data_IF_596815024445
#
_entry.id   IF_596815024445
#
_cell.length_a   1.000
_cell.length_b   1.000
_cell.length_c   1.000
_cell.angle_alpha   90.00
_cell.angle_beta   90.00
_cell.angle_gamma   90.00
#
_symmetry.space_group_name_H-M   'P 1'
#
loop_
_entity.id
_entity.type
_entity.pdbx_description
1 polymer ?
#
# COMPACT_ATOMS: atom_id res chain seq x y z
N UNK A 1 26.44 1.84 101.42
CA UNK A 1 27.10 3.44 100.93
C UNK A 1 26.73 3.71 99.62
N UNK A 2 26.11 5.06 100.00
CA UNK A 2 25.98 6.17 98.83
C UNK A 2 24.77 5.69 97.85
N UNK A 3 23.79 6.54 97.51
CA UNK A 3 23.25 7.99 97.63
C UNK A 3 22.77 7.63 96.24
N UNK A 4 21.66 8.63 96.09
CA UNK A 4 21.13 9.92 95.08
C UNK A 4 20.43 9.22 93.81
N UNK A 5 19.20 9.22 93.78
CA UNK A 5 17.71 10.67 93.59
C UNK A 5 17.98 10.44 92.29
N UNK A 6 17.04 9.78 91.56
CA UNK A 6 16.17 10.99 91.23
C UNK A 6 16.78 11.48 89.30
N UNK A 7 15.63 11.78 88.29
CA UNK A 7 14.70 12.67 88.35
C UNK A 7 13.69 12.26 86.96
N UNK A 8 12.64 12.76 87.05
CA UNK A 8 11.63 12.18 85.87
C UNK A 8 11.53 13.64 85.48
N UNK A 9 10.45 13.39 84.47
CA UNK A 9 10.24 14.37 83.28
C UNK A 9 10.49 15.54 82.81
N UNK A 10 10.42 15.56 81.24
CA UNK A 10 10.07 16.47 80.43
C UNK A 10 9.63 15.56 79.12
N UNK A 11 8.43 15.38 78.63
CA UNK A 11 7.83 15.60 77.12
C UNK A 11 8.39 16.96 76.61
N UNK A 12 9.35 16.51 75.19
CA UNK A 12 9.09 17.81 74.55
C UNK A 12 9.29 17.23 73.00
N UNK A 13 8.27 17.21 72.47
CA UNK A 13 8.23 17.39 70.87
C UNK A 13 9.36 17.37 69.96
N UNK A 14 9.82 15.61 69.39
CA UNK A 14 10.10 15.96 68.80
C UNK A 14 9.75 16.64 67.23
N UNK A 15 10.66 17.36 66.01
CA UNK A 15 9.61 17.74 64.97
C UNK A 15 9.16 17.33 64.04
N UNK A 16 7.79 16.78 63.67
CA UNK A 16 7.48 15.94 62.51
C UNK A 16 7.52 16.58 61.34
N UNK A 17 8.80 16.82 61.03
CA UNK A 17 8.87 16.72 59.48
C UNK A 17 8.22 16.62 58.61
N UNK A 18 6.71 16.83 58.72
CA UNK A 18 6.26 16.32 57.51
C UNK A 18 6.83 17.19 56.01
N UNK A 19 7.46 16.18 55.35
CA UNK A 19 7.78 17.00 54.19
C UNK A 19 6.44 17.26 53.40
N UNK A 20 6.04 18.15 53.21
CA UNK A 20 4.96 18.92 53.17
C UNK A 20 5.20 18.95 51.28
N UNK A 21 4.34 17.66 50.75
CA UNK A 21 4.54 18.20 49.33
C UNK A 21 3.43 19.48 49.04
N UNK A 22 4.38 20.51 47.97
CA UNK A 22 3.81 21.62 48.08
C UNK A 22 2.08 21.12 47.31
N UNK A 23 1.05 21.94 48.29
CA UNK A 23 -0.33 21.53 48.28
C UNK A 23 -0.52 21.97 46.74
N UNK A 24 -1.39 21.28 45.98
CA UNK A 24 -1.42 21.08 44.61
C UNK A 24 -2.36 22.61 44.84
N UNK A 25 -2.00 23.15 43.78
CA UNK A 25 -2.90 24.62 44.10
C UNK A 25 -4.22 24.11 43.54
N UNK A 26 -5.37 23.65 43.81
CA UNK A 26 -6.37 23.71 43.23
C UNK A 26 -6.84 24.50 41.64
N UNK A 27 -6.68 23.81 40.92
CA UNK A 27 -6.74 24.33 39.33
C UNK A 27 -5.69 24.41 38.85
N UNK A 28 -4.13 23.81 39.18
CA UNK A 28 -3.33 23.79 38.38
C UNK A 28 -2.82 23.05 37.25
N UNK A 29 -3.35 21.58 37.98
CA UNK A 29 -3.48 20.54 37.50
C UNK A 29 -4.44 20.64 35.72
N UNK A 30 -6.05 20.77 36.47
CA UNK A 30 -6.99 21.31 35.31
C UNK A 30 -6.47 22.35 34.71
N UNK A 31 -5.50 23.41 34.45
CA UNK A 31 -5.27 23.80 33.30
C UNK A 31 -3.87 23.30 32.08
N UNK A 32 -2.88 22.78 33.86
CA UNK A 32 -2.23 22.00 32.45
C UNK A 32 -2.80 20.71 31.34
N UNK A 33 -3.89 20.00 32.06
CA UNK A 33 -4.81 19.10 31.55
C UNK A 33 -5.54 19.63 30.15
N UNK A 34 -5.85 20.73 30.63
CA UNK A 34 -7.12 21.85 29.40
C UNK A 34 -5.60 22.06 28.23
N UNK A 35 -4.53 22.82 28.44
CA UNK A 35 -3.48 22.96 27.85
C UNK A 35 -3.04 22.12 27.25
N UNK A 36 -2.72 20.62 27.62
CA UNK A 36 -2.44 19.36 27.03
C UNK A 36 -3.80 19.23 25.89
N UNK A 37 -4.84 19.04 26.39
CA UNK A 37 -5.97 19.01 25.75
C UNK A 37 -5.85 19.62 24.22
N UNK A 38 -5.45 21.17 24.02
CA UNK A 38 -5.74 21.95 23.51
C UNK A 38 -4.41 21.62 22.58
N UNK A 39 -3.20 21.11 22.68
CA UNK A 39 -1.98 20.64 21.93
C UNK A 39 -2.46 19.38 21.38
N UNK A 40 -2.89 18.63 21.99
CA UNK A 40 -3.76 17.49 21.49
C UNK A 40 -4.34 18.04 20.18
N UNK A 41 -5.61 18.53 20.25
CA UNK A 41 -6.09 19.48 19.24
C UNK A 41 -5.42 19.92 17.97
N UNK A 42 -5.06 20.87 18.32
CA UNK A 42 -3.74 21.61 17.57
C UNK A 42 -2.86 20.42 16.40
N UNK A 43 -1.88 19.16 17.54
CA UNK A 43 -1.56 18.56 16.77
C UNK A 43 -2.40 17.72 15.53
N UNK A 44 -3.89 17.11 15.93
CA UNK A 44 -4.76 16.50 15.36
C UNK A 44 -5.14 17.32 13.99
N UNK A 45 -5.21 18.20 13.87
CA UNK A 45 -5.58 19.20 12.69
C UNK A 45 -4.37 19.02 12.02
N UNK A 46 -3.57 19.33 12.69
CA UNK A 46 -1.75 19.58 11.70
C UNK A 46 -1.94 17.98 11.38
N UNK A 47 -2.12 17.00 11.63
CA UNK A 47 -1.89 15.58 11.08
C UNK A 47 -3.49 15.07 9.88
N UNK A 48 -4.39 16.01 10.31
CA UNK A 48 -5.36 15.50 9.35
C UNK A 48 -5.05 16.69 8.37
N UNK A 49 -4.55 17.50 8.60
CA UNK A 49 -4.36 18.66 7.48
C UNK A 49 -3.26 17.95 6.09
N UNK A 50 -1.87 17.13 7.40
CA UNK A 50 -0.87 16.45 6.45
C UNK A 50 -1.06 15.19 5.47
N UNK A 51 -2.36 14.62 6.25
CA UNK A 51 -3.26 13.07 5.98
C UNK A 51 -4.00 13.62 4.24
N UNK A 52 -4.74 14.84 3.83
CA UNK A 52 -5.16 15.58 3.19
C UNK A 52 -4.19 15.86 2.01
N UNK A 53 -3.24 16.93 2.59
CA UNK A 53 -2.04 16.78 2.12
C UNK A 53 -1.23 15.76 0.98
N UNK A 54 -1.16 14.92 1.83
CA UNK A 54 -0.62 13.45 1.53
C UNK A 54 -1.66 12.70 0.27
N UNK A 55 -2.91 12.78 0.56
CA UNK A 55 -3.66 11.83 -0.23
C UNK A 55 -3.64 13.01 -1.50
N UNK A 56 -3.64 14.38 -1.62
CA UNK A 56 -3.67 15.11 -2.66
C UNK A 56 -2.07 14.93 -3.67
N UNK A 57 -1.14 14.63 -2.62
CA UNK A 57 0.54 14.70 -3.48
C UNK A 57 0.50 12.59 -4.04
N UNK A 58 -0.21 11.98 -3.37
CA UNK A 58 -0.61 10.16 -3.73
C UNK A 58 -1.74 10.57 -5.12
N UNK A 59 -2.34 11.34 -5.72
CA UNK A 59 -2.90 11.07 -6.54
C UNK A 59 -2.19 11.38 -8.10
N UNK A 60 -2.30 10.09 -9.11
CA UNK A 60 -1.06 10.76 -10.19
C UNK A 60 -1.73 11.43 -10.67
N UNK A 61 -0.77 12.97 -10.98
CA UNK A 61 -1.58 13.89 -11.87
C UNK A 61 -0.96 13.32 -13.62
N UNK A 62 -1.70 13.10 -14.12
CA UNK A 62 -1.22 13.13 -15.64
C UNK A 62 -0.78 14.78 -16.25
N UNK A 63 0.38 14.61 -16.38
CA UNK A 63 0.90 15.72 -17.08
C UNK A 63 0.36 16.54 -18.09
N UNK A 64 0.53 17.69 -18.84
CA UNK A 64 -0.76 18.36 -19.74
C UNK A 64 -0.41 17.74 -21.19
N UNK A 65 0.88 16.81 -21.67
CA UNK A 65 1.26 16.29 -22.79
C UNK A 65 0.77 14.80 -22.54
N UNK A 66 0.42 14.58 -21.83
CA UNK A 66 0.04 13.03 -21.26
C UNK A 66 -1.45 13.33 -21.54
N UNK A 67 -1.79 14.27 -20.56
CA UNK A 67 -3.72 14.34 -20.98
C UNK A 67 -3.59 14.36 -22.17
N UNK A 68 -3.03 14.99 -23.03
CA UNK A 68 -3.83 15.09 -24.59
C UNK A 68 -3.40 13.86 -25.46
N UNK A 69 -2.37 12.88 -24.93
CA UNK A 69 -2.22 11.80 -25.72
C UNK A 69 -3.28 11.00 -25.11
N UNK A 70 -3.89 11.20 -23.63
CA UNK A 70 -4.78 10.11 -23.33
C UNK A 70 -6.56 10.17 -24.28
N UNK A 71 -6.38 12.02 -23.89
CA UNK A 71 -7.79 12.68 -25.14
C UNK A 71 -7.59 11.98 -26.29
N UNK A 72 -6.36 12.50 -27.05
CA UNK A 72 -6.36 12.13 -28.47
C UNK A 72 -6.60 10.42 -28.81
N UNK A 73 -6.42 9.48 -27.84
CA UNK A 73 -6.77 8.41 -27.74
C UNK A 73 -7.83 8.02 -27.91
N UNK A 74 -8.63 8.45 -26.61
CA UNK A 74 -10.07 8.07 -26.30
C UNK A 74 -10.70 8.98 -27.63
N UNK A 75 -10.74 9.50 -28.31
CA UNK A 75 -11.26 9.94 -29.54
C UNK A 75 -10.96 8.95 -30.30
N UNK A 76 -10.00 8.39 -30.78
CA UNK A 76 -9.86 7.49 -31.79
C UNK A 76 -10.26 6.57 -31.69
N UNK A 77 -10.57 5.76 -30.28
CA UNK A 77 -11.15 4.70 -29.92
C UNK A 77 -12.85 4.90 -29.78
N UNK A 78 -13.35 5.75 -29.67
CA UNK A 78 -14.58 6.34 -29.47
C UNK A 78 -15.12 6.35 -31.14
N UNK A 79 -14.64 7.08 -31.86
CA UNK A 79 -14.84 7.21 -33.30
C UNK A 79 -14.80 6.29 -34.20
N UNK A 80 -14.14 5.15 -33.51
CA UNK A 80 -13.90 3.90 -34.25
C UNK A 80 -15.10 3.11 -33.80
N UNK A 81 -15.63 3.25 -32.58
CA UNK A 81 -17.00 2.36 -32.46
C UNK A 81 -18.13 3.28 -32.62
N UNK A 82 -18.19 4.46 -32.84
CA UNK A 82 -19.50 5.21 -33.26
C UNK A 82 -19.18 4.58 -34.64
N UNK A 83 -18.27 4.83 -35.72
CA UNK A 83 -17.90 3.99 -36.96
C UNK A 83 -18.45 2.53 -37.45
N UNK A 84 -18.68 2.10 -36.06
CA UNK A 84 -18.97 0.63 -36.04
C UNK A 84 -20.50 0.55 -36.04
N UNK A 85 -21.14 1.47 -35.09
CA UNK A 85 -22.29 1.60 -34.63
C UNK A 85 -23.31 2.08 -35.72
N UNK A 86 -22.44 2.81 -36.82
CA UNK A 86 -23.18 3.97 -37.48
C UNK A 86 -23.36 2.83 -38.67
N UNK A 87 -22.03 2.29 -39.32
CA UNK A 87 -22.19 0.80 -40.37
C UNK A 87 -23.30 0.04 -39.86
N UNK A 88 -23.72 -0.21 -38.91
CA UNK A 88 -24.86 -0.92 -38.32
C UNK A 88 -26.05 -0.37 -38.64
N UNK A 89 -26.26 0.65 -38.45
CA UNK A 89 -27.46 1.87 -38.95
C UNK A 89 -28.20 2.24 -40.27
N UNK A 90 -27.16 1.95 -41.36
CA UNK A 90 -27.24 2.84 -42.75
C UNK A 90 -28.81 3.07 -43.16
N UNK A 91 -28.71 3.59 -42.92
CA UNK A 91 -30.33 4.63 -44.16
C UNK A 91 -29.26 5.69 -44.59
N UNK A 92 -29.38 5.77 -45.97
CA UNK A 92 -28.08 6.30 -46.43
C UNK A 92 -28.62 8.05 -46.91
N UNK A 93 -28.37 9.09 -46.36
CA UNK A 93 -28.73 9.74 -46.96
C UNK A 93 -27.40 10.84 -47.79
N UNK A 94 -27.45 11.25 -48.77
CA UNK A 94 -26.19 11.62 -50.05
C UNK A 94 -26.56 13.24 -49.59
N UNK A 95 -24.79 13.14 -49.06
CA UNK A 95 -24.18 15.03 -48.91
C UNK A 95 -23.79 15.42 -47.79
N UNK A 96 -23.96 14.49 -46.22
CA UNK A 96 -22.96 15.14 -45.41
C UNK A 96 -22.14 14.20 -44.97
N UNK A 97 -20.95 14.31 -45.16
CA UNK A 97 -19.35 13.47 -45.38
C UNK A 97 -18.67 14.00 -43.58
N UNK A 98 -19.53 15.03 -42.44
CA UNK A 98 -18.46 15.36 -41.52
C UNK A 98 -19.69 15.31 -40.48
N UNK A 99 -20.83 15.04 -39.90
CA UNK A 99 -20.89 14.45 -38.55
C UNK A 99 -21.19 12.53 -38.19
N UNK A 100 -20.68 12.45 -37.55
CA UNK A 100 -20.49 10.85 -37.40
C UNK A 100 -21.13 10.95 -36.17
N UNK A 101 -22.70 10.31 -36.57
CA UNK A 101 -23.84 10.26 -35.13
C UNK A 101 -24.28 9.07 -35.00
N UNK A 102 -24.59 8.26 -34.36
CA UNK A 102 -25.84 7.21 -33.95
C UNK A 102 -27.31 7.41 -33.18
N UNK A 103 -27.86 7.11 -33.38
CA UNK A 103 -29.09 7.02 -33.10
C UNK A 103 -29.11 6.54 -31.49
N UNK A 104 -30.54 7.47 -30.71
CA UNK A 104 -30.51 7.33 -29.04
C UNK A 104 -30.36 6.33 -28.33
N UNK A 105 -30.89 5.16 -29.50
CA UNK A 105 -31.18 3.61 -28.67
C UNK A 105 -30.21 3.44 -28.91
N UNK A 106 -29.10 3.59 -29.52
CA UNK A 106 -27.57 2.50 -29.75
C UNK A 106 -26.71 3.55 -28.98
N UNK A 107 -26.76 4.52 -28.06
CA UNK A 107 -26.16 4.82 -26.98
C UNK A 107 -25.72 3.91 -26.06
N UNK A 108 -26.25 3.05 -25.73
CA UNK A 108 -26.13 1.62 -24.64
C UNK A 108 -25.08 0.80 -25.31
N UNK A 109 -24.43 0.60 -26.62
CA UNK A 109 -23.93 -0.52 -27.39
C UNK A 109 -22.89 0.25 -27.17
N UNK A 110 -22.59 2.09 -27.81
CA UNK A 110 -21.71 2.49 -27.95
C UNK A 110 -20.75 2.55 -26.77
N UNK A 111 -21.60 2.91 -25.40
CA UNK A 111 -20.91 2.64 -23.92
C UNK A 111 -20.55 1.29 -23.91
N UNK A 112 -20.96 0.59 -24.04
CA UNK A 112 -21.01 -1.32 -23.79
C UNK A 112 -20.00 -1.23 -24.58
N UNK A 113 -19.14 -1.10 -26.05
CA UNK A 113 -18.26 -1.39 -26.97
C UNK A 113 -16.90 -0.71 -26.40
N UNK A 114 -16.96 0.86 -25.69
CA UNK A 114 -15.78 1.19 -25.37
C UNK A 114 -15.36 0.73 -24.18
N UNK A 115 -16.28 -0.06 -23.18
CA UNK A 115 -15.94 -0.94 -22.11
C UNK A 115 -16.49 0.61 -21.10
N UNK A 116 -17.69 1.44 -21.09
CA UNK A 116 -17.56 2.52 -19.97
C UNK A 116 -19.08 2.07 -18.96
N UNK A 117 -20.21 0.93 -19.62
CA UNK A 117 -21.23 0.14 -18.94
C UNK A 117 -21.35 -1.18 -18.87
N UNK A 118 -21.75 -2.15 -18.12
CA UNK A 118 -21.36 -3.47 -17.96
C UNK A 118 -22.84 -3.97 -17.68
N UNK A 119 -23.48 -4.76 -19.22
CA UNK A 119 -24.85 -4.93 -19.20
C UNK A 119 -26.09 -4.83 -18.57
N UNK A 120 -27.50 -4.51 -19.15
CA UNK A 120 -28.49 -4.09 -18.84
C UNK A 120 -29.47 -3.24 -17.52
N UNK A 121 -28.38 -3.06 -16.58
CA UNK A 121 -29.01 -2.34 -15.29
C UNK A 121 -28.99 -0.99 -15.60
N UNK A 122 -27.93 -0.30 -16.59
CA UNK A 122 -27.53 0.60 -16.38
C UNK A 122 -28.63 1.85 -17.46
N UNK A 123 -29.62 1.00 -18.12
CA UNK A 123 -30.52 1.78 -19.03
C UNK A 123 -31.27 3.00 -18.64
N UNK A 124 -31.95 3.78 -17.25
CA UNK A 124 -31.95 4.52 -17.04
C UNK A 124 -31.12 5.74 -17.22
N UNK A 125 -29.87 5.15 -16.85
CA UNK A 125 -28.48 6.08 -17.12
C UNK A 125 -28.17 6.93 -18.36
N UNK A 126 -28.62 5.71 -19.53
CA UNK A 126 -28.21 5.48 -20.99
C UNK A 126 -29.45 6.25 -21.53
N UNK A 127 -30.76 6.16 -21.10
CA UNK A 127 -31.65 7.73 -21.25
C UNK A 127 -31.87 9.10 -20.78
N UNK A 128 -31.09 8.74 -19.48
CA UNK A 128 -30.97 10.51 -19.24
C UNK A 128 -29.67 11.13 -19.94
N UNK A 129 -28.43 10.41 -20.33
CA UNK A 129 -27.48 10.66 -20.93
C UNK A 129 -27.81 11.09 -22.26
N UNK A 130 -28.74 10.17 -23.32
CA UNK A 130 -29.19 10.32 -24.55
C UNK A 130 -30.12 11.97 -24.41
N UNK A 131 -30.96 12.14 -23.74
CA UNK A 131 -31.24 13.03 -23.80
C UNK A 131 -30.60 14.61 -23.07
N UNK A 132 -29.56 14.47 -22.46
CA UNK A 132 -28.41 15.28 -22.39
C UNK A 132 -27.99 15.86 -23.37
N UNK A 133 -27.49 14.65 -24.46
CA UNK A 133 -26.84 14.46 -25.58
C UNK A 133 -27.48 14.98 -26.92
N UNK A 134 -28.69 15.24 -26.76
CA UNK A 134 -29.58 14.96 -27.64
C UNK A 134 -30.68 16.07 -27.48
N UNK A 135 -30.21 17.66 -26.80
CA UNK A 135 -30.88 18.56 -26.69
C UNK A 135 -32.31 18.94 -27.36
N UNK A 136 -31.19 18.67 -28.76
CA UNK A 136 -32.25 19.45 -30.08
C UNK A 136 -33.54 18.27 -30.57
N UNK A 137 -33.50 17.77 -29.43
CA UNK A 137 -34.21 16.41 -30.05
C UNK A 137 -34.20 15.58 -31.35
N UNK A 138 -32.96 15.83 -31.87
CA UNK A 138 -32.84 15.32 -33.37
C UNK A 138 -33.03 13.61 -33.44
N UNK A 139 -33.04 13.07 -32.47
CA UNK A 139 -32.66 11.27 -32.07
C UNK A 139 -31.58 11.33 -32.56
N UNK A 140 -30.59 11.75 -32.57
CA UNK A 140 -28.94 11.26 -33.18
C UNK A 140 -27.94 11.73 -31.79
N UNK A 141 -27.14 11.47 -31.85
CA UNK A 141 -26.45 11.72 -30.78
C UNK A 141 -24.63 12.17 -31.32
N UNK A 142 -24.46 13.19 -31.33
CA UNK A 142 -23.21 13.90 -32.24
C UNK A 142 -21.86 13.04 -31.22
N UNK A 143 -20.99 12.55 -32.14
CA UNK A 143 -19.61 11.99 -31.89
C UNK A 143 -18.91 13.40 -30.39
N UNK A 144 -19.12 14.81 -30.72
CA UNK A 144 -18.41 15.90 -30.29
C UNK A 144 -19.29 15.80 -28.80
N UNK A 145 -20.44 15.90 -28.80
CA UNK A 145 -21.28 15.95 -27.52
C UNK A 145 -20.98 14.95 -26.90
N UNK A 146 -20.63 13.20 -27.14
CA UNK A 146 -20.25 12.28 -26.47
C UNK A 146 -18.57 12.42 -25.50
N UNK A 147 -17.70 13.08 -26.93
CA UNK A 147 -16.82 13.14 -26.24
C UNK A 147 -16.15 14.14 -25.15
N UNK A 148 -17.43 15.18 -25.43
CA UNK A 148 -17.43 16.49 -24.52
C UNK A 148 -17.44 16.22 -23.12
N UNK A 149 -18.70 15.45 -23.10
CA UNK A 149 -19.17 14.88 -21.99
C UNK A 149 -18.45 13.87 -21.16
N UNK A 150 -17.69 13.00 -21.65
CA UNK A 150 -16.73 12.06 -21.09
C UNK A 150 -15.37 12.59 -20.50
N UNK A 151 -15.15 13.60 -21.64
CA UNK A 151 -14.10 14.15 -21.14
C UNK A 151 -13.97 15.05 -20.26
N UNK A 152 -15.19 15.99 -19.87
CA UNK A 152 -15.50 16.80 -18.38
C UNK A 152 -15.38 15.67 -17.71
N UNK A 153 -16.57 14.74 -17.56
CA UNK A 153 -16.64 13.92 -16.73
C UNK A 153 -15.28 12.83 -16.07
N UNK A 154 -14.21 12.98 -16.71
CA UNK A 154 -13.29 12.25 -16.78
C UNK A 154 -12.17 13.79 -15.64
N UNK A 155 -12.36 14.33 -16.39
CA UNK A 155 -11.74 15.64 -15.54
C UNK A 155 -12.43 16.32 -14.25
N UNK A 156 -13.16 15.92 -14.21
CA UNK A 156 -13.88 15.70 -12.70
C UNK A 156 -13.44 15.29 -11.70
N UNK A 157 -12.92 14.03 -12.18
CA UNK A 157 -12.41 12.55 -11.55
C UNK A 157 -10.84 13.34 -10.70
N UNK A 158 -10.53 14.74 -11.28
CA UNK A 158 -8.91 14.87 -11.07
C UNK A 158 -9.11 16.63 -10.24
N UNK A 159 -10.60 17.14 -10.29
CA UNK A 159 -10.48 17.98 -9.67
C UNK A 159 -11.30 17.69 -8.24
N UNK A 160 -11.44 18.13 -7.00
CA UNK A 160 -11.95 18.01 -6.29
C UNK A 160 -13.40 18.90 -6.04
N UNK A 161 -14.28 18.96 -5.45
CA UNK A 161 -15.61 19.57 -5.69
C UNK A 161 -15.60 20.89 -5.03
N UNK A 162 -15.07 21.41 -6.19
CA UNK A 162 -14.85 22.93 -5.68
C UNK A 162 -16.22 23.78 -6.92
N UNK A 163 -17.21 23.84 -6.07
CA UNK A 163 -18.60 24.52 -6.08
C UNK A 163 -18.50 25.22 -7.91
N UNK A 164 -19.72 24.55 -8.71
CA UNK A 164 -19.30 25.51 -9.95
C UNK A 164 -19.31 26.96 -9.71
N UNK A 165 -18.24 27.63 -10.07
CA UNK A 165 -18.29 28.72 -9.85
C UNK A 165 -19.38 29.45 -10.59
N UNK A 166 -20.31 30.46 -10.01
CA UNK A 166 -21.40 30.85 -10.69
C UNK A 166 -20.79 31.86 -12.12
N UNK A 167 -21.21 31.31 -13.24
CA UNK A 167 -21.23 32.19 -14.41
C UNK A 167 -21.81 33.58 -14.47
N UNK A 168 -21.10 34.46 -14.47
CA UNK A 168 -21.48 35.56 -14.86
C UNK A 168 -22.90 36.23 -15.46
N UNK A 169 -23.15 35.15 -15.99
CA UNK A 169 -24.63 34.87 -16.80
C UNK A 169 -25.96 34.27 -16.28
N UNK A 170 -26.53 35.21 -16.51
CA UNK A 170 -28.17 34.55 -16.21
C UNK A 170 -29.07 33.46 -16.97
N UNK A 171 -28.61 32.05 -16.84
CA UNK A 171 -29.05 31.31 -17.00
C UNK A 171 -30.12 31.04 -16.94
N UNK A 172 -31.06 30.19 -18.20
CA UNK A 172 -32.16 29.87 -18.29
C UNK A 172 -32.59 28.95 -17.28
N UNK A 173 -33.37 28.35 -16.88
CA UNK A 173 -34.02 27.82 -15.77
C UNK A 173 -33.98 25.68 -16.28
N UNK A 174 -33.83 26.03 -18.09
CA UNK A 174 -33.98 25.19 -18.49
C UNK A 174 -32.49 24.85 -18.56
N UNK A 175 -31.14 25.55 -18.87
CA UNK A 175 -29.64 25.41 -18.43
C UNK A 175 -29.06 25.00 -17.25
N UNK A 176 -30.32 25.58 -15.92
CA UNK A 176 -29.82 25.34 -14.77
C UNK A 176 -30.47 23.28 -14.41
N UNK A 177 -31.41 23.37 -15.19
CA UNK A 177 -31.56 21.70 -14.99
C UNK A 177 -30.78 21.04 -15.87
N UNK A 178 -30.40 21.36 -17.05
CA UNK A 178 -29.29 20.41 -17.61
C UNK A 178 -28.02 20.48 -17.43
N UNK A 179 -27.85 21.80 -16.41
CA UNK A 179 -26.43 21.74 -15.96
C UNK A 179 -26.56 20.71 -14.61
N UNK A 180 -27.32 20.36 -14.50
CA UNK A 180 -27.86 19.42 -12.89
C UNK A 180 -27.68 18.09 -13.28
N UNK A 181 -28.45 17.72 -14.23
CA UNK A 181 -28.36 16.42 -15.20
C UNK A 181 -27.02 16.50 -15.13
N UNK A 182 -26.56 16.71 -15.88
CA UNK A 182 -25.20 16.75 -16.67
C UNK A 182 -24.19 16.36 -14.99
N UNK A 183 -24.00 17.17 -13.90
CA UNK A 183 -23.26 16.76 -13.27
C UNK A 183 -23.47 15.59 -12.32
N UNK A 184 -24.76 15.31 -12.20
CA UNK A 184 -25.39 14.36 -11.33
C UNK A 184 -24.73 13.26 -12.54
N UNK A 185 -24.84 13.18 -13.74
CA UNK A 185 -24.41 12.03 -14.73
C UNK A 185 -22.65 12.16 -14.54
N UNK A 186 -22.17 12.59 -14.47
CA UNK A 186 -21.12 12.62 -14.49
C UNK A 186 -20.63 12.42 -13.13
N UNK A 187 -21.43 12.41 -12.24
CA UNK A 187 -21.27 11.52 -10.82
C UNK A 187 -21.11 10.05 -10.78
N UNK A 188 -22.91 9.92 -11.40
CA UNK A 188 -22.83 8.61 -11.45
C UNK A 188 -21.89 7.96 -12.48
N UNK A 189 -21.43 8.28 -13.91
CA UNK A 189 -20.32 8.00 -14.66
C UNK A 189 -19.00 7.18 -14.05
N UNK A 190 -18.40 8.47 -13.19
CA UNK A 190 -17.41 8.74 -12.36
C UNK A 190 -16.87 7.18 -11.44
N UNK A 191 -18.71 7.36 -10.76
CA UNK A 191 -18.66 5.81 -9.67
C UNK A 191 -18.26 4.53 -10.43
N UNK A 192 -19.35 4.88 -11.68
CA UNK A 192 -19.74 3.25 -12.57
C UNK A 192 -17.51 3.16 -12.57
N UNK A 193 -17.59 4.10 -13.34
CA UNK A 193 -15.98 3.70 -13.75
C UNK A 193 -14.80 3.64 -12.62
N UNK A 194 -15.03 4.10 -11.13
CA UNK A 194 -14.32 3.43 -10.37
C UNK A 194 -14.01 2.09 -9.75
N UNK A 195 -15.92 2.01 -9.92
CA UNK A 195 -16.11 0.18 -9.57
C UNK A 195 -15.84 -0.58 -10.32
N UNK A 196 -15.26 -0.03 -11.65
CA UNK A 196 -14.96 -1.32 -12.96
C UNK A 196 -13.83 -1.76 -12.55
N UNK A 197 -12.58 -1.34 -11.67
CA UNK A 197 -11.67 -1.50 -11.57
C UNK A 197 -11.40 -2.67 -10.26
N UNK A 198 -12.63 -3.26 -9.69
CA UNK A 198 -13.25 -3.77 -7.94
C UNK A 198 -14.08 -5.28 -9.13
N UNK A 199 -14.70 -4.95 -10.22
CA UNK A 199 -15.47 -6.12 -10.55
C UNK A 199 -14.73 -7.50 -11.77
N UNK A 200 -14.28 -8.50 -11.59
CA UNK A 200 -13.47 -9.40 -12.17
C UNK A 200 -14.26 -9.90 -13.28
N UNK A 201 -13.43 -9.18 -14.17
CA UNK A 201 -13.97 -9.82 -15.93
C UNK A 201 -14.56 -11.44 -15.73
N UNK A 202 -16.02 -11.71 -15.59
CA UNK A 202 -16.50 -12.57 -15.77
C UNK A 202 -17.03 -12.80 -16.57
N UNK A 203 -16.66 -13.74 -17.75
CA UNK A 203 -16.12 -14.65 -18.59
C UNK A 203 -16.40 -13.88 -20.28
N UNK A 204 -14.94 -13.40 -20.55
CA UNK A 204 -15.39 -13.98 -22.34
C UNK A 204 -14.43 -15.37 -22.22
N UNK A 205 -14.80 -16.43 -21.89
CA UNK A 205 -14.34 -17.54 -22.40
C UNK A 205 -15.20 -17.91 -23.26
N UNK A 206 -15.08 -17.76 -24.55
CA UNK A 206 -15.40 -19.00 -25.70
C UNK A 206 -15.06 -18.64 -27.01
N UNK A 207 -14.29 -19.59 -27.37
CA UNK A 207 -14.17 -19.84 -29.14
C UNK A 207 -13.27 -18.35 -29.83
N UNK A 208 -12.10 -18.57 -30.64
CA UNK A 208 -11.90 -18.94 -31.25
C UNK A 208 -10.96 -19.70 -31.99
N UNK A 209 -11.13 -21.00 -32.30
CA UNK A 209 -10.32 -22.15 -32.79
C UNK A 209 -9.10 -21.30 -33.91
N UNK A 210 -8.14 -22.47 -33.57
CA UNK A 210 -6.61 -22.66 -34.85
C UNK A 210 -7.40 -23.45 -35.53
N UNK A 211 -7.70 -22.12 -36.85
CA UNK A 211 -7.62 -22.62 -37.98
C UNK A 211 -6.78 -21.62 -38.93
N UNK A 212 -5.39 -22.55 -39.54
CA UNK A 212 -4.00 -22.12 -40.07
C UNK A 212 -4.17 -22.85 -41.35
N UNK A 213 -5.05 -21.46 -41.80
CA UNK A 213 -4.82 -21.51 -43.43
C UNK A 213 -3.37 -21.23 -44.01
N UNK A 214 -2.50 -21.72 -44.69
CA UNK A 214 -1.99 -21.73 -45.33
C UNK A 214 -1.74 -20.97 -46.75
N UNK A 215 -1.49 -19.90 -47.15
CA UNK A 215 -1.18 -19.09 -48.65
C UNK A 215 -0.56 -18.23 -48.64
N UNK A 216 0.04 -18.14 -49.66
CA UNK A 216 1.74 -18.27 -50.25
C UNK A 216 1.84 -16.71 -50.40
N UNK A 217 2.99 -16.26 -50.50
CA UNK A 217 3.76 -14.72 -50.89
C UNK A 217 3.63 -14.16 -51.84
N UNK A 218 3.34 -12.51 -52.32
CA UNK A 218 3.69 -11.42 -53.07
C UNK A 218 3.95 -10.32 -52.21
N UNK A 219 4.83 -9.65 -52.31
CA UNK A 219 5.69 -8.86 -52.30
C UNK A 219 5.38 -8.08 -53.05
N UNK A 220 5.06 -6.82 -52.55
CA UNK A 220 5.54 -5.09 -53.25
C UNK A 220 5.89 -3.99 -52.47
N UNK A 221 7.13 -4.14 -52.70
CA UNK A 221 7.37 -2.91 -51.96
C UNK A 221 6.93 -1.40 -51.89
N UNK A 222 6.52 -0.55 -51.33
CA UNK A 222 6.44 0.98 -51.12
C UNK A 222 7.34 1.41 -49.76
N UNK A 223 8.36 2.64 -49.88
CA UNK A 223 8.58 3.08 -48.88
C UNK A 223 7.71 4.45 -48.65
N UNK A 224 7.26 4.71 -46.78
CA UNK A 224 6.77 5.85 -46.25
C UNK A 224 7.77 6.25 -45.04
N UNK A 225 8.16 7.47 -44.81
CA UNK A 225 8.87 7.63 -43.78
C UNK A 225 8.78 7.81 -42.44
N UNK A 226 8.99 7.17 -41.69
CA UNK A 226 8.83 7.17 -40.33
C UNK A 226 9.55 8.17 -39.09
N UNK A 227 9.10 9.07 -38.68
CA UNK A 227 9.81 9.84 -38.26
C UNK A 227 9.54 9.53 -36.62
N UNK A 228 11.07 9.28 -36.51
CA UNK A 228 11.04 8.42 -35.15
C UNK A 228 11.18 9.30 -34.24
N UNK A 229 10.11 9.20 -33.37
CA UNK A 229 9.92 9.72 -31.84
C UNK A 229 10.89 9.16 -30.68
N UNK A 230 12.19 9.67 -30.46
CA UNK A 230 13.11 9.36 -29.62
C UNK A 230 12.62 8.75 -28.92
N UNK A 231 13.53 7.64 -28.45
CA UNK A 231 13.41 6.90 -27.43
C UNK A 231 13.82 7.06 -26.26
N UNK A 232 13.23 6.88 -25.27
CA UNK A 232 14.00 7.64 -23.77
C UNK A 232 15.64 7.11 -23.42
N UNK A 233 16.45 8.01 -23.65
CA UNK A 233 17.56 7.58 -23.02
C UNK A 233 18.14 6.53 -22.28
N UNK A 234 17.47 6.45 -21.30
CA UNK A 234 17.85 5.20 -20.71
C UNK A 234 17.32 3.67 -21.67
N UNK A 235 16.88 3.95 -22.28
CA UNK A 235 16.76 2.46 -23.22
C UNK A 235 18.19 2.32 -24.37
N UNK A 236 18.57 3.74 -24.62
CA UNK A 236 19.63 3.79 -25.38
C UNK A 236 20.89 3.36 -24.90
N UNK A 237 21.41 3.30 -23.65
CA UNK A 237 22.40 2.70 -23.06
C UNK A 237 22.34 1.31 -22.69
N UNK A 238 21.28 0.74 -22.21
CA UNK A 238 21.37 -0.57 -22.46
C UNK A 238 21.06 -1.68 -23.76
N UNK A 239 20.89 -0.63 -24.78
CA UNK A 239 21.12 -1.65 -26.41
C UNK A 239 22.36 -1.64 -26.64
N UNK A 240 23.25 -1.27 -26.43
CA UNK A 240 24.68 -1.05 -26.77
C UNK A 240 25.26 -1.97 -25.98
N UNK A 241 24.93 -2.32 -24.41
CA UNK A 241 25.85 -3.62 -23.81
C UNK A 241 24.80 -4.97 -24.18
N UNK A 242 23.76 -5.64 -24.95
CA UNK A 242 23.17 -6.44 -25.01
C UNK A 242 23.22 -6.80 -26.26
N UNK A 243 24.04 -6.31 -27.36
CA UNK A 243 24.17 -6.94 -28.28
C UNK A 243 23.23 -7.31 -29.48
N UNK A 244 22.00 -5.87 -29.52
CA UNK A 244 20.90 -5.33 -30.53
C UNK A 244 19.43 -6.49 -29.94
N UNK A 245 19.90 -7.29 -28.89
CA UNK A 245 18.46 -8.80 -29.14
C UNK A 245 17.17 -7.72 -28.59
N UNK A 246 15.86 -7.95 -28.52
CA UNK A 246 14.57 -7.60 -27.89
C UNK A 246 14.57 -7.45 -26.57
N UNK A 247 14.70 -6.25 -25.71
CA UNK A 247 14.93 -6.50 -24.10
C UNK A 247 13.39 -6.80 -24.01
N UNK A 248 12.63 -7.81 -23.36
CA UNK A 248 11.67 -8.45 -22.75
C UNK A 248 11.17 -7.59 -22.31
N UNK A 249 10.12 -7.19 -22.36
CA UNK A 249 9.10 -6.35 -21.75
C UNK A 249 9.52 -6.52 -19.88
N UNK A 250 9.49 -7.52 -19.42
CA UNK A 250 9.19 -8.08 -17.86
C UNK A 250 10.91 -8.09 -17.79
N UNK A 251 11.90 -7.48 -18.48
CA UNK A 251 13.33 -7.15 -17.99
C UNK A 251 13.66 -5.30 -18.26
N UNK A 252 12.70 -4.88 -18.65
CA UNK A 252 12.41 -3.45 -19.08
C UNK A 252 11.59 -2.59 -18.12
N UNK A 253 10.70 -3.56 -17.61
CA UNK A 253 10.01 -3.26 -16.12
C UNK A 253 10.49 -3.26 -15.03
N UNK A 254 11.16 -4.33 -14.95
CA UNK A 254 12.41 -4.65 -13.67
C UNK A 254 13.30 -3.36 -13.47
N UNK A 255 14.38 -3.27 -14.30
CA UNK A 255 15.01 -1.88 -14.34
C UNK A 255 14.09 -0.50 -14.23
N UNK A 256 12.99 0.02 -14.64
CA UNK A 256 11.90 1.06 -13.98
C UNK A 256 12.14 0.24 -13.11
N UNK A 257 11.13 -0.57 -11.94
CA UNK A 257 11.42 -0.82 -10.81
C UNK A 257 12.27 -0.42 -10.06
N UNK A 258 13.51 -0.71 -10.25
CA UNK A 258 14.75 -0.64 -9.42
C UNK A 258 15.35 0.52 -9.93
N UNK A 259 14.96 1.60 -10.80
CA UNK A 259 15.31 2.95 -10.76
C UNK A 259 14.45 3.80 -9.99
N UNK A 260 13.45 3.65 -9.94
CA UNK A 260 11.84 3.97 -8.89
C UNK A 260 12.64 3.83 -7.72
N UNK A 261 13.05 2.61 -7.37
CA UNK A 261 13.42 2.51 -5.76
C UNK A 261 14.71 3.33 -5.20
N UNK A 262 15.29 2.78 -6.30
CA UNK A 262 16.31 3.97 -6.20
C UNK A 262 16.37 5.83 -5.57
N UNK A 263 15.59 6.14 -6.79
CA UNK A 263 14.96 7.61 -6.70
C UNK A 263 14.29 7.52 -5.34
N UNK A 264 13.14 6.47 -4.68
CA UNK A 264 12.49 6.66 -3.57
C UNK A 264 13.33 6.67 -2.14
N UNK A 265 14.14 5.96 -2.48
CA UNK A 265 15.44 6.03 -0.88
C UNK A 265 16.28 7.10 -1.14
N UNK A 266 16.65 7.40 -2.38
CA UNK A 266 17.27 9.38 -2.19
C UNK A 266 16.14 10.01 -1.40
N UNK A 267 15.02 10.49 -2.29
CA UNK A 267 13.80 11.07 -1.33
C UNK A 267 14.01 11.13 -0.10
N UNK A 268 13.23 9.17 0.34
CA UNK A 268 13.28 9.79 1.60
C UNK A 268 14.79 10.03 3.08
N UNK A 269 15.26 9.99 1.95
CA UNK A 269 17.10 9.84 2.87
C UNK A 269 16.65 11.34 2.89
N UNK A 270 16.29 12.25 1.82
CA UNK A 270 16.65 13.93 1.69
C UNK A 270 15.21 14.40 3.08
N UNK A 271 14.22 13.69 2.81
CA UNK A 271 13.03 14.14 3.60
C UNK A 271 13.31 14.01 4.85
N UNK A 272 14.31 12.66 5.39
CA UNK A 272 14.72 12.35 6.77
C UNK A 272 15.78 13.59 7.26
N UNK A 273 16.57 13.82 6.17
CA UNK A 273 17.62 14.83 6.62
C UNK A 273 17.34 15.44 7.09
N UNK A 274 16.04 16.75 5.80
CA UNK A 274 15.12 17.78 6.52
C UNK A 274 14.36 17.76 7.60
N UNK A 275 13.63 16.77 7.85
CA UNK A 275 13.29 16.74 9.21
C UNK A 275 14.33 16.76 10.68
N UNK A 276 15.33 16.06 10.07
CA UNK A 276 15.90 16.09 11.39
C UNK A 276 16.80 18.02 11.56
N UNK A 277 16.96 18.77 10.51
CA UNK A 277 17.49 20.00 10.44
C UNK A 277 16.06 20.83 11.27
N UNK A 278 14.47 19.96 10.68
CA UNK A 278 13.66 20.96 11.50
C UNK A 278 13.98 20.58 12.81
N UNK A 279 13.86 19.07 12.95
CA UNK A 279 14.14 19.22 14.32
C UNK A 279 14.82 19.89 15.61
N UNK A 280 16.27 19.98 15.02
CA UNK A 280 16.85 20.71 15.50
C UNK A 280 16.92 21.92 15.84
N UNK A 281 16.03 22.82 14.84
CA UNK A 281 15.30 24.20 15.22
C UNK A 281 14.34 24.63 16.15
N UNK A 282 13.79 23.24 16.60
CA UNK A 282 12.97 23.43 17.70
C UNK A 282 13.57 22.92 19.22
N UNK A 283 14.92 23.44 18.87
CA UNK A 283 15.72 23.51 20.31
C UNK A 283 14.85 24.59 21.16
N UNK A 284 14.23 24.19 21.83
CA UNK A 284 13.38 24.28 23.33
C UNK A 284 14.28 24.65 24.73
N UNK A 285 15.60 24.46 24.51
CA UNK A 285 16.68 25.16 25.12
C UNK A 285 16.27 26.54 25.65
N UNK A 286 14.99 27.15 26.38
CA UNK A 286 15.76 28.29 26.83
C UNK A 286 15.94 28.57 27.80
N UNK A 287 17.39 28.23 28.61
CA UNK A 287 17.17 28.74 29.78
C UNK A 287 17.40 29.74 30.85
N UNK A 288 17.06 29.72 31.40
CA UNK A 288 16.05 30.78 32.11
C UNK A 288 17.55 31.47 32.66
N UNK A 289 18.39 32.27 31.96
CA UNK A 289 19.25 33.11 32.23
C UNK A 289 18.46 33.73 33.69
N UNK A 290 18.78 33.34 35.25
CA UNK A 290 18.82 34.41 35.48
C UNK A 290 19.36 35.48 36.11
N UNK A 291 18.80 36.72 35.81
CA UNK A 291 19.54 38.34 36.08
C UNK A 291 19.39 38.23 37.19
N UNK A 292 20.69 37.79 38.31
CA UNK A 292 20.74 37.66 39.89
C UNK A 292 21.86 39.17 39.62
N UNK A 293 21.32 39.89 39.75
CA UNK A 293 21.69 41.38 40.95
C UNK A 293 22.35 40.85 41.87
N UNK A 294 23.29 41.21 42.14
CA UNK A 294 24.02 40.81 43.89
C UNK A 294 23.41 40.84 44.64
N UNK A 295 22.93 39.81 45.37
CA UNK A 295 23.12 39.64 46.98
C UNK A 295 22.52 38.87 47.73
N UNK A 296 23.24 38.54 48.83
CA UNK A 296 23.06 37.01 50.34
C UNK A 296 23.05 35.62 49.38
N UNK A 297 24.51 35.69 49.89
CA UNK A 297 24.85 33.85 49.80
C UNK A 297 24.36 33.99 51.82
N UNK A 298 23.24 32.56 51.40
CA UNK A 298 23.44 31.97 52.44
C UNK A 298 24.49 30.42 52.42
N UNK A 299 24.82 30.23 53.67
CA UNK A 299 26.55 29.49 54.11
C UNK A 299 25.61 28.21 53.01
N UNK A 300 26.60 27.29 52.36
CA UNK A 300 26.09 26.32 51.56
C UNK A 300 25.97 24.60 53.15
N UNK A 301 24.75 24.27 53.16
CA UNK A 301 24.80 23.70 54.06
C UNK A 301 25.48 22.38 53.38
N UNK A 302 26.54 21.26 54.25
CA UNK A 302 27.30 20.19 53.81
C UNK A 302 26.24 19.62 53.02
N UNK A 303 26.93 19.51 51.67
CA UNK A 303 26.34 18.91 50.83
C UNK A 303 26.81 17.47 50.70
N UNK A 304 26.11 16.43 51.26
CA UNK A 304 26.68 14.69 51.47
C UNK A 304 27.53 14.81 50.86
N UNK A 305 28.51 14.01 51.04
CA UNK A 305 29.69 13.49 49.81
C UNK A 305 29.31 12.34 48.67
N UNK A 306 29.49 12.16 47.32
CA UNK A 306 28.78 12.05 46.16
C UNK A 306 27.51 12.14 45.94
N UNK A 307 26.99 13.57 46.46
CA UNK A 307 25.60 13.67 46.15
C UNK A 307 25.24 13.07 44.63
N UNK A 308 25.89 14.36 44.25
CA UNK A 308 25.78 14.34 42.47
C UNK A 308 26.08 12.95 41.73
N UNK A 309 27.09 12.24 42.21
CA UNK A 309 26.93 10.96 41.66
C UNK A 309 26.60 10.01 41.84
N UNK A 310 25.71 10.03 42.94
CA UNK A 310 24.22 9.63 43.26
C UNK A 310 23.14 9.82 42.42
N UNK A 311 23.19 11.19 42.62
CA UNK A 311 21.66 11.68 41.14
C UNK A 311 21.92 11.37 40.27
N UNK A 312 23.14 11.20 40.07
CA UNK A 312 23.66 10.77 38.27
C UNK A 312 23.28 9.04 38.02
N UNK A 313 23.66 8.37 38.75
CA UNK A 313 23.47 6.98 39.08
C UNK A 313 22.01 6.50 38.74
N UNK A 314 21.03 6.90 39.66
CA UNK A 314 20.03 6.68 39.62
C UNK A 314 18.71 7.65 38.77
N UNK A 315 19.38 8.42 37.76
CA UNK A 315 18.92 9.06 36.85
C UNK A 315 19.47 8.30 35.64
N UNK A 316 20.11 7.64 35.38
CA UNK A 316 21.33 6.52 34.22
C UNK A 316 20.10 5.52 34.28
N UNK A 317 19.70 4.92 35.83
CA UNK A 317 18.65 3.72 35.96
C UNK A 317 17.55 4.01 35.41
N UNK A 318 16.95 5.00 35.99
CA UNK A 318 15.85 5.48 35.19
C UNK A 318 15.40 5.50 34.03
N UNK A 319 16.44 6.07 33.07
CA UNK A 319 16.32 6.18 31.89
C UNK A 319 16.28 4.67 31.04
N UNK A 320 17.40 4.06 31.75
CA UNK A 320 17.71 2.69 30.92
C UNK A 320 16.44 1.92 31.15
N UNK A 321 15.64 2.06 32.57
CA UNK A 321 14.60 0.96 32.51
C UNK A 321 13.19 2.00 31.77
N UNK A 322 12.67 2.71 31.29
CA UNK A 322 12.23 3.64 30.43
C UNK A 322 12.43 2.96 28.83
N UNK A 323 13.46 3.16 28.70
CA UNK A 323 13.84 2.85 26.96
C UNK A 323 13.79 0.93 27.08
N UNK A 324 13.68 0.05 28.21
CA UNK A 324 13.75 -0.75 28.48
C UNK A 324 11.59 -1.16 27.97
N UNK A 325 11.63 -0.42 28.95
CA UNK A 325 9.80 -0.71 28.92
C UNK A 325 9.32 0.16 27.47
N UNK A 326 9.59 1.37 26.77
CA UNK A 326 9.40 1.45 25.89
C UNK A 326 9.53 0.61 24.34
N UNK A 327 11.06 -0.30 24.39
CA UNK A 327 11.50 -1.39 23.33
C UNK A 327 10.32 -2.64 23.68
N UNK A 328 10.03 -2.74 25.60
CA UNK A 328 8.70 -4.03 25.22
C UNK A 328 7.53 -3.61 24.87
N UNK A 329 7.18 -2.49 25.20
CA UNK A 329 5.63 -1.74 24.54
C UNK A 329 5.92 -1.76 22.95
N UNK A 330 6.64 -1.84 22.71
CA UNK A 330 7.07 -1.56 20.94
C UNK A 330 6.27 -2.44 20.30
N UNK A 331 5.02 -1.69 19.67
CA UNK A 331 3.98 -2.77 19.11
C UNK A 331 4.82 -2.69 17.46
N UNK A 332 5.11 -3.80 16.90
CA UNK A 332 6.04 -3.41 15.34
C UNK A 332 5.00 -2.99 14.58
N UNK A 333 4.87 -1.57 14.05
CA UNK A 333 4.06 -1.10 12.91
C UNK A 333 5.14 -1.21 11.38
N UNK A 334 4.82 -2.52 11.23
CA UNK A 334 5.19 -2.62 9.29
C UNK A 334 7.07 -3.05 9.60
N UNK A 335 7.94 -3.09 10.52
CA UNK A 335 9.06 -3.29 10.00
C UNK A 335 9.35 -4.40 9.50
N UNK A 336 8.22 -5.88 10.09
CA UNK A 336 8.36 -6.89 8.86
C UNK A 336 8.51 -7.24 7.99
N UNK A 337 6.91 -6.24 7.35
CA UNK A 337 7.10 -6.12 5.85
C UNK A 337 7.95 -4.99 4.96
N UNK A 338 8.97 -4.20 6.13
CA UNK A 338 9.64 -3.56 4.96
C UNK A 338 10.90 -4.39 5.18
N UNK A 339 11.32 -5.32 6.33
CA UNK A 339 11.70 -6.48 5.92
C UNK A 339 12.05 -7.66 4.71
N UNK A 340 10.28 -7.70 4.87
CA UNK A 340 9.93 -8.52 3.43
C UNK A 340 10.50 -7.49 2.33
N UNK A 341 10.17 -5.95 1.76
CA UNK A 341 10.41 -5.68 1.03
C UNK A 341 11.85 -5.40 0.57
N UNK A 342 12.37 -5.24 1.48
CA UNK A 342 14.47 -5.21 2.06
C UNK A 342 14.71 -6.50 1.07
N UNK A 343 14.44 -7.87 1.39
CA UNK A 343 14.48 -8.97 1.03
C UNK A 343 14.53 -9.28 -0.46
N UNK A 344 13.93 -7.90 -0.96
CA UNK A 344 13.61 -8.31 -2.48
C UNK A 344 12.62 -9.29 -3.38
N UNK A 345 11.59 -8.82 -4.04
CA UNK A 345 11.08 -9.50 -4.86
C UNK A 345 12.06 -10.48 -5.70
N UNK A 346 12.10 -12.05 -4.86
CA UNK A 346 12.69 -13.15 -6.17
C UNK A 346 11.77 -13.05 -7.64
N UNK A 347 12.25 -12.56 -8.77
CA UNK A 347 11.62 -13.25 -9.92
C UNK A 347 11.27 -14.29 -9.70
N UNK A 348 10.06 -14.43 -10.88
CA UNK A 348 9.33 -15.98 -11.24
C UNK A 348 10.40 -16.95 -11.75
N UNK A 349 11.46 -16.53 -12.49
CA UNK A 349 11.88 -17.19 -12.18
C UNK A 349 12.75 -18.48 -11.35
N UNK A 350 12.95 -17.69 -10.25
CA UNK A 350 13.11 -18.57 -9.39
C UNK A 350 11.75 -19.92 -8.88
N UNK A 351 10.50 -20.00 -9.80
CA UNK A 351 9.80 -20.57 -9.34
C UNK A 351 10.13 -21.83 -9.89
N UNK A 352 11.34 -21.99 -10.95
CA UNK A 352 12.04 -22.80 -11.44
C UNK A 352 13.27 -23.04 -11.14
N UNK A 353 13.68 -22.96 -9.85
CA UNK A 353 14.15 -23.75 -9.14
C UNK A 353 13.70 -25.28 -8.88
N UNK A 354 14.33 -26.07 -9.97
CA UNK A 354 14.28 -27.56 -10.02
C UNK A 354 13.82 -27.43 -7.64
N UNK A 355 12.77 -28.19 -7.75
CA UNK A 355 12.38 -28.48 -6.94
C UNK A 355 13.56 -29.67 -6.87
N UNK A 356 14.11 -29.97 -5.55
CA UNK A 356 15.20 -30.70 -5.36
C UNK A 356 14.68 -31.75 -5.19
N UNK A 357 14.37 -32.70 -6.27
CA UNK A 357 13.93 -33.91 -6.69
C UNK A 357 13.35 -34.61 -5.01
N UNK A 358 12.58 -34.59 -4.71
CA UNK A 358 11.92 -35.32 -3.11
C UNK A 358 12.91 -36.53 -3.16
N UNK A 359 13.51 -37.02 -2.36
CA UNK A 359 13.90 -38.57 -2.48
C UNK A 359 12.88 -39.35 -2.92
N UNK A 360 12.62 -40.14 -3.15
CA UNK A 360 11.44 -41.25 -2.93
C UNK A 360 10.83 -41.82 -2.41
N UNK A 361 9.85 -41.64 -1.58
CA UNK A 361 9.67 -42.17 -0.27
C UNK A 361 9.36 -44.36 -0.48
N UNK A 362 10.08 -44.56 0.60
CA UNK A 362 10.04 -46.26 0.56
C UNK A 362 8.63 -47.01 1.57
N UNK A 363 8.86 -46.24 2.70
CA UNK A 363 7.65 -47.21 3.52
C UNK A 363 7.33 -45.77 4.23
N UNK A 364 5.93 -46.07 5.00
CA UNK A 364 5.39 -45.66 6.29
C UNK A 364 5.55 -46.41 7.35
N UNK A 365 6.07 -46.05 8.14
CA UNK A 365 6.34 -47.14 9.48
C UNK A 365 5.30 -46.23 10.64
N UNK A 366 4.08 -47.21 11.10
CA UNK A 366 3.30 -46.22 12.06
C UNK A 366 3.87 -47.08 13.49
N UNK A 367 4.52 -46.34 14.04
CA UNK A 367 5.16 -46.51 15.76
C UNK A 367 3.95 -46.18 16.72
N UNK A 368 4.25 -46.97 17.74
CA UNK A 368 3.31 -46.43 19.15
C UNK A 368 3.67 -46.24 19.78
N UNK A 369 3.68 -45.05 20.66
CA UNK A 369 4.28 -44.26 21.65
C UNK A 369 3.99 -44.20 22.88
N UNK A 370 2.46 -44.36 22.64
CA UNK A 370 2.20 -44.59 24.16
C UNK A 370 0.92 -45.47 24.47
N UNK A 371 0.16 -45.59 25.19
CA UNK A 371 -1.44 -45.92 25.32
C UNK A 371 -2.39 -45.18 24.40
N UNK A 372 -2.67 -45.26 23.33
CA UNK A 372 -3.61 -44.64 22.77
C UNK A 372 -2.72 -43.37 21.14
N UNK A 373 -1.47 -43.23 21.59
CA UNK A 373 -0.81 -42.42 20.84
C UNK A 373 0.27 -43.56 19.70
N UNK A 374 -0.31 -42.67 18.75
CA UNK A 374 0.59 -43.58 17.64
C UNK A 374 1.25 -42.38 16.44
N UNK A 375 2.46 -42.56 16.30
CA UNK A 375 3.14 -41.35 15.49
C UNK A 375 3.71 -42.37 14.16
N UNK A 376 3.23 -41.64 13.04
CA UNK A 376 3.86 -42.13 11.68
C UNK A 376 5.39 -41.82 11.24
N UNK A 377 6.16 -42.74 10.80
CA UNK A 377 7.35 -42.37 9.60
C UNK A 377 7.36 -42.14 8.56
N UNK A 378 7.85 -41.42 7.88
CA UNK A 378 7.95 -41.18 6.43
C UNK A 378 9.59 -41.72 6.49
N UNK A 379 9.98 -43.25 5.63
CA UNK A 379 11.57 -42.87 5.01
C UNK A 379 11.92 -42.92 4.07
N UNK A 380 12.88 -41.81 3.34
CA UNK A 380 13.38 -41.74 2.07
C UNK A 380 14.38 -42.49 1.62
N UNK A 381 14.41 -42.56 0.34
CA UNK A 381 15.59 -43.07 -0.28
C UNK A 381 16.79 -42.41 0.36
N UNK A 382 18.03 -42.42 0.82
CA UNK A 382 18.71 -42.24 1.48
C UNK A 382 18.76 -41.68 3.04
N UNK A 383 18.09 -41.72 3.65
CA UNK A 383 17.85 -41.36 4.70
C UNK A 383 18.71 -41.68 5.91
N UNK A 384 19.27 -41.04 6.66
CA UNK A 384 20.24 -41.78 7.84
C UNK A 384 19.24 -41.99 8.78
N UNK A 385 19.19 -43.36 9.30
CA UNK A 385 17.90 -44.02 10.17
C UNK A 385 18.46 -44.02 11.42
N UNK A 386 19.78 -43.35 12.01
CA UNK A 386 20.20 -42.82 13.15
C UNK A 386 19.39 -41.62 13.24
N UNK A 387 19.85 -40.73 12.67
CA UNK A 387 18.86 -39.44 12.76
C UNK A 387 17.48 -38.98 12.39
N UNK A 388 17.12 -40.04 12.06
CA UNK A 388 15.48 -40.18 11.78
C UNK A 388 14.90 -40.74 12.83
N UNK A 389 15.77 -41.72 13.53
CA UNK A 389 14.78 -42.20 15.09
C UNK A 389 15.20 -41.28 15.83
N UNK A 390 16.16 -40.67 16.12
CA UNK A 390 16.50 -39.65 16.95
C UNK A 390 15.91 -38.18 17.19
N UNK A 391 15.53 -37.91 15.27
CA UNK A 391 14.71 -36.95 15.42
C UNK A 391 12.78 -36.77 16.02
N UNK A 392 12.60 -38.54 15.42
CA UNK A 392 11.50 -38.73 15.81
C UNK A 392 11.21 -38.75 17.59
N UNK A 393 12.14 -39.30 18.31
CA UNK A 393 12.26 -39.69 20.06
C UNK A 393 12.67 -37.68 20.63
N UNK A 394 12.88 -37.37 19.81
CA UNK A 394 13.03 -35.48 20.27
C UNK A 394 11.84 -35.33 20.21
N UNK A 395 10.45 -35.26 19.09
CA UNK A 395 9.73 -34.57 18.82
C UNK A 395 7.87 -35.56 19.48
N UNK A 396 8.55 -36.46 19.93
CA UNK A 396 7.44 -37.61 20.69
C UNK A 396 8.18 -37.89 22.34
N UNK A 397 9.35 -37.08 22.47
CA UNK A 397 9.91 -37.97 23.87
C UNK A 397 10.22 -38.85 24.46
N UNK A 398 10.62 -39.83 23.74
CA UNK A 398 11.22 -40.85 23.84
C UNK A 398 12.34 -41.11 24.52
N UNK A 399 12.78 -42.60 25.43
CA UNK A 399 13.96 -41.99 25.52
C UNK A 399 14.66 -43.02 25.00
N UNK A 400 15.93 -42.95 25.49
CA UNK A 400 17.07 -43.26 24.43
C UNK A 400 17.38 -45.30 23.84
N UNK A 401 17.05 -45.75 24.73
CA UNK A 401 16.48 -46.99 24.62
C UNK A 401 15.41 -47.45 24.07
N UNK A 402 13.97 -46.64 23.35
CA UNK A 402 13.05 -46.66 22.94
C UNK A 402 13.58 -46.01 21.05
N UNK A 403 14.48 -45.01 21.18
CA UNK A 403 14.78 -44.37 19.79
C UNK A 403 15.70 -45.83 19.13
N UNK A 404 16.78 -46.82 20.08
CA UNK A 404 17.45 -47.38 19.75
C UNK A 404 16.32 -48.53 19.07
N UNK A 405 15.48 -49.09 19.72
CA UNK A 405 14.49 -49.92 19.21
C UNK A 405 13.92 -49.74 17.97
N UNK A 406 13.44 -48.57 18.13
CA UNK A 406 12.99 -47.86 16.73
C UNK A 406 13.59 -47.58 15.71
N UNK A 407 15.32 -47.53 15.94
CA UNK A 407 15.99 -47.59 14.37
C UNK A 407 16.13 -49.17 14.23
N UNK A 408 16.30 -50.06 15.43
CA UNK A 408 15.89 -51.41 14.46
C UNK A 408 15.01 -52.00 13.52
N UNK A 409 13.53 -51.58 14.26
CA UNK A 409 12.51 -51.56 13.44
C UNK A 409 12.14 -50.48 12.63
N UNK A 410 12.98 -49.96 12.36
CA UNK A 410 13.15 -49.08 10.75
C UNK A 410 13.72 -49.54 9.64
N UNK A 411 15.37 -50.06 10.24
CA UNK A 411 16.10 -51.44 9.76
C UNK A 411 15.20 -52.12 8.83
N UNK A 412 14.38 -53.12 9.80
CA UNK A 412 13.55 -54.62 9.74
C UNK A 412 12.66 -53.47 8.41
N UNK A 413 11.78 -52.43 8.39
CA UNK A 413 11.10 -52.15 7.84
C UNK A 413 11.56 -51.81 6.61
N UNK A 414 12.88 -51.46 6.66
CA UNK A 414 13.20 -51.05 4.61
C UNK A 414 13.66 -52.52 4.35
N UNK A 415 14.46 -52.88 4.81
CA UNK A 415 14.97 -54.89 4.39
C UNK A 415 13.28 -55.32 3.61
N UNK A 416 12.87 -55.04 4.55
CA UNK A 416 11.08 -56.33 3.51
C UNK A 416 10.90 -55.17 3.12
N UNK A 417 10.82 -54.12 2.80
CA UNK A 417 10.32 -52.76 1.25
C UNK A 417 11.36 -53.32 0.49
N UNK A 418 12.53 -53.94 0.75
CA UNK A 418 13.44 -54.11 -0.51
C UNK A 418 13.47 -55.97 -0.84
N UNK A 419 12.97 -56.48 0.05
CA UNK A 419 12.38 -57.70 -0.34
C UNK A 419 11.32 -58.01 -1.58
N UNK A 420 10.49 -57.28 -1.22
CA UNK A 420 8.77 -56.55 -1.65
C UNK A 420 9.49 -56.55 -2.96
N UNK A 421 10.49 -56.10 -3.45
CA UNK A 421 10.54 -54.77 -4.56
C UNK A 421 11.38 -56.09 -5.32
N UNK A 422 11.59 -57.03 -5.35
CA UNK A 422 12.42 -57.84 -6.49
C UNK A 422 11.39 -58.72 -7.14
N UNK A 423 10.89 -58.66 -8.42
CA UNK A 423 10.12 -58.95 -9.52
C UNK A 423 9.54 -60.40 -9.29
#
# INVERSE_FOLDING_TARGET
MSNWIGWKDAMDSGPLVSVGVPTVLPGLDEALYREAEERKHRQQIREHEAWLSALQQSQPKLGRMSKALCHARLERELRAVFCKCAQQCYVELPGQSHMLAVPRSRLGDVLEAMDFLSARDEKVFCEKLALLLDREETGMIQLSRLLDFVLTALDTLSQQPDRPSPSLTPLSLEDECFNQLEWQLSKAFTRMLSNRHCRATTQSCHRRTTEREVREASQEDVPTPHRRLQRPLSARNYREKCGGKPVSRCHLLYHQAIFAAREGAQLEDEIKHLKELEEMRECTFKPQLVSSFRSFRPSPRPQVRNFDSTVARMKNAHKQHEEQRDRSNRIPSGENYERLRRLGMQPFSCAFRERSIRPQLLVYVDVKVGPGRTGRIGVHEGDDLAKLSRNFAKTFQLDKSAQERLEQHLLQACDQAAQGLAP
#
